data_IF_569989869256
#
_entry.id   IF_569989869256
#
_cell.length_a   1.000
_cell.length_b   1.000
_cell.length_c   1.000
_cell.angle_alpha   90.00
_cell.angle_beta   90.00
_cell.angle_gamma   90.00
#
_symmetry.space_group_name_H-M   'P 1'
#
loop_
_entity.id
_entity.type
_entity.pdbx_description
1 polymer ?
#
# COMPACT_ATOMS: atom_id res chain seq x y z
N UNK A 1 16.93 -55.18 19.47
CA UNK A 1 16.70 -56.05 18.16
C UNK A 1 15.65 -55.26 17.48
N UNK A 2 16.03 -54.79 15.89
CA UNK A 2 15.82 -55.71 14.70
C UNK A 2 14.51 -56.76 14.72
N UNK A 3 13.43 -56.21 14.22
CA UNK A 3 13.36 -56.92 12.77
C UNK A 3 12.27 -56.18 12.13
N UNK A 4 11.96 -55.99 10.42
CA UNK A 4 11.24 -55.59 9.82
C UNK A 4 11.04 -56.97 8.88
N UNK A 5 9.87 -57.01 8.43
CA UNK A 5 8.88 -58.07 7.79
C UNK A 5 8.07 -56.93 6.86
N UNK A 6 7.34 -56.69 5.33
CA UNK A 6 7.45 -56.56 4.60
C UNK A 6 7.05 -58.36 3.74
N UNK A 7 6.46 -57.94 2.85
CA UNK A 7 5.81 -59.15 1.88
C UNK A 7 4.13 -58.99 2.50
N UNK A 8 2.96 -58.57 0.86
CA UNK A 8 2.99 -58.62 -0.45
C UNK A 8 2.52 -58.31 -1.35
N UNK A 9 2.58 -58.11 -2.41
CA UNK A 9 1.87 -57.86 -3.50
C UNK A 9 0.25 -58.32 -3.79
N UNK A 10 -0.44 -57.86 -4.39
CA UNK A 10 -1.67 -58.52 -4.93
C UNK A 10 -2.48 -58.43 -5.73
N UNK A 11 -2.03 -58.08 -7.59
CA UNK A 11 -2.85 -57.91 -8.55
C UNK A 11 -3.90 -58.80 -8.71
N UNK A 12 -5.57 -57.53 -8.45
CA UNK A 12 -6.42 -58.60 -9.63
C UNK A 12 -7.49 -57.38 -10.40
N UNK A 13 -7.07 -57.62 -11.90
CA UNK A 13 -7.51 -56.71 -12.52
C UNK A 13 -8.49 -57.55 -12.98
N UNK A 14 -10.01 -56.99 -13.11
CA UNK A 14 -10.94 -57.97 -14.15
C UNK A 14 -11.76 -56.85 -14.62
N UNK A 15 -11.69 -56.60 -16.29
CA UNK A 15 -12.39 -56.03 -16.59
C UNK A 15 -13.90 -56.22 -17.04
N UNK A 16 -14.82 -55.93 -16.76
CA UNK A 16 -16.27 -56.59 -17.32
C UNK A 16 -16.92 -55.19 -17.70
N UNK A 17 -16.72 -55.05 -19.16
CA UNK A 17 -17.37 -53.94 -19.80
C UNK A 17 -19.40 -54.33 -20.11
N UNK A 18 -19.85 -53.23 -19.39
CA UNK A 18 -21.15 -53.06 -20.10
C UNK A 18 -20.96 -51.90 -21.12
N UNK A 19 -21.86 -51.78 -21.97
CA UNK A 19 -22.15 -50.65 -23.04
C UNK A 19 -23.60 -50.11 -22.76
N UNK A 20 -23.49 -48.89 -22.63
CA UNK A 20 -24.79 -48.47 -22.56
C UNK A 20 -24.40 -46.56 -23.73
N UNK A 21 -24.92 -46.55 -24.68
CA UNK A 21 -24.06 -45.73 -25.92
C UNK A 21 -26.12 -44.91 -26.06
N UNK A 22 -25.36 -42.94 -25.87
CA UNK A 22 -26.08 -42.39 -26.89
C UNK A 22 -26.19 -41.01 -26.18
N UNK A 23 -25.70 -39.90 -26.10
CA UNK A 23 -25.20 -39.22 -27.34
C UNK A 23 -24.15 -38.30 -27.38
N UNK A 24 -23.00 -38.19 -27.34
CA UNK A 24 -21.96 -36.90 -27.97
C UNK A 24 -22.73 -35.55 -26.83
N UNK A 25 -21.79 -34.74 -26.34
CA UNK A 25 -20.42 -34.21 -26.66
C UNK A 25 -19.70 -34.12 -25.27
N UNK A 26 -18.45 -33.99 -25.50
CA UNK A 26 -17.36 -34.16 -24.56
C UNK A 26 -16.90 -32.39 -24.90
N UNK A 27 -17.86 -31.20 -23.99
CA UNK A 27 -16.65 -29.68 -23.58
C UNK A 27 -16.57 -29.91 -22.27
N UNK A 28 -15.96 -30.74 -21.71
CA UNK A 28 -15.32 -30.38 -20.08
C UNK A 28 -14.83 -28.86 -20.32
N UNK A 29 -15.56 -28.20 -19.90
CA UNK A 29 -15.10 -26.55 -19.45
C UNK A 29 -14.21 -26.68 -18.20
N UNK A 30 -12.87 -26.78 -18.04
CA UNK A 30 -12.52 -26.51 -16.74
C UNK A 30 -12.95 -25.78 -16.62
N UNK A 31 -14.05 -25.82 -15.50
CA UNK A 31 -13.76 -24.51 -14.40
C UNK A 31 -12.63 -23.89 -14.00
N UNK A 32 -12.24 -23.04 -14.62
CA UNK A 32 -11.16 -22.14 -14.00
C UNK A 32 -12.19 -21.44 -12.66
N UNK A 33 -11.77 -21.85 -12.01
CA UNK A 33 -12.30 -21.26 -10.38
C UNK A 33 -11.18 -20.49 -10.43
N UNK A 34 -11.86 -19.19 -11.16
CA UNK A 34 -11.31 -17.67 -11.11
C UNK A 34 -11.76 -17.42 -9.51
N UNK A 35 -10.62 -18.06 -8.68
CA UNK A 35 -10.42 -17.56 -7.61
C UNK A 35 -10.75 -15.94 -7.33
N UNK A 36 -11.76 -15.25 -7.31
CA UNK A 36 -11.98 -13.88 -7.20
C UNK A 36 -11.00 -13.05 -6.69
N UNK A 37 -9.88 -12.27 -7.67
CA UNK A 37 -8.93 -11.32 -6.67
C UNK A 37 -9.69 -10.61 -5.79
N UNK A 38 -9.01 -11.09 -4.05
CA UNK A 38 -9.58 -9.89 -3.29
C UNK A 38 -10.24 -9.39 -3.37
N UNK A 39 -11.52 -8.11 -3.31
CA UNK A 39 -11.78 -6.93 -3.53
C UNK A 39 -11.17 -5.76 -3.21
N UNK A 40 -10.52 -4.78 -4.34
CA UNK A 40 -9.94 -3.76 -4.27
C UNK A 40 -10.24 -3.44 -3.07
N UNK A 41 -9.58 -2.82 -1.74
CA UNK A 41 -10.47 -1.39 -0.95
C UNK A 41 -10.22 0.22 -1.26
N UNK A 42 -11.71 0.49 -1.19
CA UNK A 42 -11.45 1.97 -0.95
C UNK A 42 -10.70 2.86 -0.35
N UNK A 43 -9.69 3.54 -1.06
CA UNK A 43 -8.83 4.64 -0.21
C UNK A 43 -9.42 5.37 1.22
N UNK A 44 -10.67 5.40 1.12
CA UNK A 44 -11.78 5.74 2.08
C UNK A 44 -11.57 4.67 3.45
N UNK A 45 -11.87 3.55 2.77
CA UNK A 45 -11.32 2.29 3.69
C UNK A 45 -10.07 2.10 4.11
N UNK A 46 -9.21 2.12 3.20
CA UNK A 46 -7.92 1.71 4.20
C UNK A 46 -7.32 2.79 5.13
N UNK A 47 -7.73 4.32 5.22
CA UNK A 47 -7.92 5.27 5.96
C UNK A 47 -8.39 4.91 7.24
N UNK A 48 -9.91 4.61 7.33
CA UNK A 48 -10.26 4.59 8.27
C UNK A 48 -9.44 3.37 9.22
N UNK A 49 -9.27 2.70 8.09
CA UNK A 49 -8.54 1.37 9.24
C UNK A 49 -6.86 0.84 9.55
N UNK A 50 -6.08 2.43 9.01
CA UNK A 50 -4.62 2.11 8.29
C UNK A 50 -3.64 1.80 9.87
N UNK A 51 -4.14 2.05 10.88
CA UNK A 51 -3.44 1.25 12.04
C UNK A 51 -3.45 0.02 12.24
N UNK A 52 -4.15 -0.88 11.57
CA UNK A 52 -4.41 -1.80 11.72
C UNK A 52 -3.95 -2.63 10.56
N UNK A 53 -3.84 -2.08 9.38
CA UNK A 53 -3.43 -2.50 8.05
C UNK A 53 -1.92 -2.43 7.96
N UNK A 54 -1.24 -1.92 8.99
CA UNK A 54 0.00 -0.94 8.77
C UNK A 54 1.28 -2.48 8.57
N UNK A 55 1.95 -2.41 7.60
CA UNK A 55 2.99 -3.44 7.37
C UNK A 55 2.52 -4.43 6.85
N UNK A 56 0.89 -4.12 6.72
CA UNK A 56 0.59 -5.61 5.69
C UNK A 56 0.44 -5.02 4.06
N UNK A 57 -0.11 -6.48 3.24
CA UNK A 57 0.00 -6.41 1.77
C UNK A 57 -1.63 -5.41 1.74
N UNK A 58 -1.89 -4.83 1.28
CA UNK A 58 -3.09 -4.66 0.39
C UNK A 58 -3.86 -4.23 -0.54
N UNK A 59 -4.61 -5.09 -1.11
CA UNK A 59 -5.07 -4.01 -2.30
C UNK A 59 -6.06 -2.58 -2.39
N UNK A 60 -5.84 -1.68 -3.30
CA UNK A 60 -6.86 -0.66 -3.08
C UNK A 60 -6.67 0.04 -4.56
N UNK A 61 -8.54 0.19 -5.00
CA UNK A 61 -8.18 1.43 -5.47
C UNK A 61 -8.71 2.45 -5.29
N UNK A 62 -8.56 3.84 -6.44
CA UNK A 62 -8.55 5.17 -6.43
C UNK A 62 -8.76 5.63 -7.59
N UNK A 63 -8.75 7.51 -7.74
CA UNK A 63 -8.36 8.28 -8.56
C UNK A 63 -7.00 8.44 -7.84
N UNK A 64 -5.81 8.43 -9.18
CA UNK A 64 -4.91 8.92 -9.21
C UNK A 64 -4.70 10.74 -9.69
N UNK A 65 -4.76 11.72 -8.90
CA UNK A 65 -4.94 13.34 -8.89
C UNK A 65 -3.58 13.44 -9.42
N UNK A 66 -2.13 13.27 -8.89
CA UNK A 66 -1.16 13.18 -8.99
C UNK A 66 0.52 12.51 -9.18
N UNK A 67 0.83 12.68 -10.52
CA UNK A 67 2.37 11.55 -10.42
C UNK A 67 3.13 12.75 -10.40
N UNK A 68 4.03 12.55 -9.34
CA UNK A 68 5.44 13.51 -8.58
C UNK A 68 6.04 13.82 -9.98
N UNK A 69 6.91 15.01 -10.59
CA UNK A 69 7.51 15.41 -11.63
C UNK A 69 8.86 14.58 -11.20
N UNK A 70 8.99 14.19 -10.22
CA UNK A 70 10.84 13.92 -9.92
C UNK A 70 10.71 12.46 -10.36
N UNK A 71 10.74 12.19 -11.65
CA UNK A 71 10.83 10.77 -12.00
C UNK A 71 9.53 9.44 -12.30
N UNK A 72 8.63 10.27 -11.54
CA UNK A 72 7.05 9.97 -11.13
C UNK A 72 7.21 8.06 -10.20
N UNK A 73 8.28 8.43 -9.31
CA UNK A 73 8.08 7.65 -8.16
C UNK A 73 7.07 7.58 -7.40
N UNK A 74 6.10 7.97 -7.85
CA UNK A 74 5.39 8.60 -6.39
C UNK A 74 3.81 9.26 -7.31
N UNK A 75 2.40 8.52 -6.47
CA UNK A 75 1.50 8.73 -7.16
C UNK A 75 0.38 9.24 -5.69
N UNK A 76 -0.78 9.98 -5.97
CA UNK A 76 -1.46 10.15 -4.82
C UNK A 76 -2.85 9.83 -5.34
N UNK A 77 -3.45 8.77 -4.94
CA UNK A 77 -4.74 8.40 -4.69
C UNK A 77 -5.83 8.91 -3.68
N UNK A 78 -6.88 9.40 -4.62
CA UNK A 78 -7.59 10.37 -3.78
C UNK A 78 -9.03 8.86 -3.76
N UNK A 79 -9.78 9.24 -2.77
CA UNK A 79 -10.51 8.51 -2.29
C UNK A 79 -11.82 9.07 -3.08
N UNK A 80 -13.18 8.98 -1.94
CA UNK A 80 -14.54 10.13 -2.20
C UNK A 80 -14.20 11.47 -2.50
N UNK A 81 -13.46 12.09 -1.40
CA UNK A 81 -12.70 13.10 -1.86
C UNK A 81 -11.43 13.80 -1.34
N UNK A 82 -11.42 15.22 -1.89
CA UNK A 82 -9.96 15.72 -2.23
C UNK A 82 -9.05 15.22 -0.24
N UNK A 83 -9.70 15.47 0.84
CA UNK A 83 -9.31 15.27 1.92
C UNK A 83 -9.10 13.80 2.44
N UNK A 84 -9.15 12.35 1.54
CA UNK A 84 -9.04 11.92 1.75
C UNK A 84 -7.72 11.14 0.30
N UNK A 85 -7.05 11.62 0.89
CA UNK A 85 -5.51 10.71 0.02
C UNK A 85 -4.43 9.95 0.41
N UNK A 86 -3.85 9.06 -0.50
CA UNK A 86 -2.99 8.42 0.18
C UNK A 86 -2.04 8.55 -1.31
N UNK A 87 -0.55 8.61 -0.31
CA UNK A 87 0.48 8.70 -1.09
C UNK A 87 1.27 7.27 -1.63
N UNK A 88 1.19 6.87 -2.80
CA UNK A 88 2.17 5.73 -3.01
C UNK A 88 3.21 5.65 -3.57
N UNK A 89 3.88 5.22 -3.37
CA UNK A 89 5.96 5.09 -3.46
C UNK A 89 5.80 3.69 -4.39
N UNK A 90 6.41 3.95 -5.62
CA UNK A 90 7.06 2.99 -6.86
C UNK A 90 7.46 1.86 -6.25
N UNK A 91 8.49 2.01 -5.07
CA UNK A 91 9.19 0.99 -4.40
C UNK A 91 10.07 0.40 -5.23
N UNK A 92 9.92 -1.27 -5.54
CA UNK A 92 10.34 -2.03 -6.51
C UNK A 92 10.49 -1.69 -7.99
N UNK A 93 8.70 -1.18 -8.24
CA UNK A 93 8.61 -0.80 -9.55
C UNK A 93 9.24 0.43 -9.83
N UNK A 94 10.00 0.97 -9.53
CA UNK A 94 10.80 2.17 -10.03
C UNK A 94 10.08 3.35 -10.09
N UNK A 95 9.17 3.58 -11.33
CA UNK A 95 8.12 4.60 -11.54
C UNK A 95 6.60 3.97 -11.67
N UNK A 96 5.75 4.90 -11.96
CA UNK A 96 4.54 4.88 -12.74
C UNK A 96 4.94 5.03 -13.52
N UNK A 97 3.85 4.53 -14.83
CA UNK A 97 2.91 5.28 -16.33
C UNK A 97 2.57 6.66 -15.70
N UNK A 98 3.31 7.63 -16.89
CA UNK A 98 2.41 8.62 -16.86
C UNK A 98 0.66 8.76 -17.13
N UNK A 99 -0.04 7.32 -17.37
CA UNK A 99 -1.46 7.30 -17.45
C UNK A 99 -1.80 7.32 -16.46
N UNK A 100 -1.23 7.11 -15.39
CA UNK A 100 -1.96 6.99 -13.66
C UNK A 100 -2.29 8.28 -13.94
N UNK A 101 -2.01 9.29 -14.10
CA UNK A 101 -2.90 10.71 -14.01
C UNK A 101 -4.04 10.75 -14.13
N UNK A 102 -5.22 11.32 -13.30
CA UNK A 102 -6.25 10.97 -14.00
C UNK A 102 -7.16 10.17 -14.37
N UNK A 103 -6.60 8.57 -13.97
CA UNK A 103 -6.91 7.51 -13.81
C UNK A 103 -7.33 7.00 -12.77
N UNK A 104 -8.51 5.80 -12.49
CA UNK A 104 -9.02 4.75 -11.26
C UNK A 104 -7.80 4.02 -11.80
N UNK A 105 -7.05 3.62 -10.78
CA UNK A 105 -5.24 2.77 -10.58
C UNK A 105 -5.82 2.53 -9.40
N UNK A 106 -5.64 0.70 -9.35
CA UNK A 106 -5.62 -0.35 -8.56
C UNK A 106 -4.50 -0.53 -8.29
N UNK A 107 -3.63 -0.56 -6.80
CA UNK A 107 -2.26 -0.59 -6.73
C UNK A 107 -2.49 -2.05 -4.96
N UNK A 108 -1.76 -2.91 -5.03
CA UNK A 108 -1.02 -3.62 -4.38
C UNK A 108 0.23 -3.15 -4.31
N UNK A 109 0.42 -3.65 -2.62
CA UNK A 109 1.40 -3.33 -1.87
C UNK A 109 1.00 -2.99 -0.41
N UNK A 110 2.77 -3.05 0.19
CA UNK A 110 2.45 -2.83 1.65
C UNK A 110 2.55 -1.43 2.17
N UNK A 111 1.31 -1.02 3.35
CA UNK A 111 1.32 -0.08 3.80
C UNK A 111 1.80 -0.17 4.89
N UNK A 112 2.30 0.93 4.81
CA UNK A 112 3.63 1.61 5.55
C UNK A 112 3.19 2.88 6.98
N UNK A 113 3.68 2.60 8.09
CA UNK A 113 3.53 3.72 8.90
C UNK A 113 4.84 4.77 9.20
N UNK A 114 4.44 5.81 8.71
CA UNK A 114 5.53 6.50 9.39
C UNK A 114 5.36 7.53 10.64
N UNK A 115 6.46 7.46 11.55
CA UNK A 115 5.64 7.71 12.89
C UNK A 115 6.84 9.24 12.94
N UNK A 116 5.92 10.41 13.56
CA UNK A 116 6.62 11.46 13.81
C UNK A 116 6.85 11.66 15.33
N UNK A 117 7.69 12.11 15.87
CA UNK A 117 7.64 11.83 17.66
C UNK A 117 8.38 12.86 17.80
N UNK A 118 8.84 12.92 19.18
CA UNK A 118 9.73 14.17 19.38
C UNK A 118 11.01 13.81 18.89
N UNK A 119 11.99 12.85 18.84
CA UNK A 119 13.16 12.68 18.43
C UNK A 119 13.05 12.59 17.23
N UNK A 120 12.28 12.40 16.01
CA UNK A 120 12.05 12.53 14.71
C UNK A 120 12.32 14.27 14.57
N UNK A 121 11.27 14.88 15.25
CA UNK A 121 10.97 16.49 15.00
C UNK A 121 12.56 17.20 15.89
N UNK A 122 12.98 16.81 16.78
CA UNK A 122 14.66 16.90 17.00
C UNK A 122 15.93 16.83 15.70
N UNK A 123 15.64 15.84 15.47
CA UNK A 123 16.23 15.33 14.10
C UNK A 123 16.22 16.67 12.82
N UNK A 124 14.68 16.54 12.21
CA UNK A 124 14.57 17.54 11.44
C UNK A 124 15.00 18.58 11.55
N UNK A 125 14.73 19.30 12.96
CA UNK A 125 15.30 20.94 13.39
C UNK A 125 16.84 20.82 13.19
N UNK A 126 17.49 20.03 13.70
CA UNK A 126 19.01 19.30 13.33
C UNK A 126 19.46 20.33 11.89
N UNK A 127 18.65 18.95 11.26
CA UNK A 127 19.08 19.26 9.75
C UNK A 127 19.09 20.19 9.47
N UNK A 128 17.15 21.24 9.13
CA UNK A 128 17.20 22.55 9.26
C UNK A 128 18.23 23.71 9.52
N UNK A 129 18.89 23.53 10.39
CA UNK A 129 20.09 24.25 11.21
C UNK A 129 21.15 23.71 10.33
N UNK A 130 21.70 22.85 10.03
CA UNK A 130 22.43 22.39 9.14
C UNK A 130 22.41 22.72 8.00
N UNK A 131 21.15 22.76 7.27
CA UNK A 131 20.94 23.06 5.58
C UNK A 131 20.91 24.91 5.60
N UNK A 132 20.92 25.56 6.95
CA UNK A 132 20.82 27.02 6.89
C UNK A 132 22.42 27.34 6.44
N UNK A 133 23.37 26.53 7.38
CA UNK A 133 23.98 27.00 7.58
C UNK A 133 25.10 26.66 5.79
N UNK A 134 24.23 26.01 5.28
CA UNK A 134 24.69 25.74 3.76
C UNK A 134 24.06 26.19 2.74
N UNK A 135 24.09 27.43 2.58
CA UNK A 135 23.42 28.33 1.59
C UNK A 135 23.35 27.61 -0.12
N UNK A 136 22.07 27.66 -0.46
CA UNK A 136 21.23 26.86 -1.75
C UNK A 136 21.42 26.01 -2.08
N UNK A 137 20.04 24.80 -1.80
CA UNK A 137 19.93 24.56 -3.45
C UNK A 137 19.25 23.38 -2.98
N UNK A 138 18.68 22.75 -2.37
CA UNK A 138 17.42 21.70 -2.15
C UNK A 138 16.07 21.49 -0.90
N UNK A 139 14.99 22.39 -0.71
CA UNK A 139 14.64 22.29 0.15
C UNK A 139 13.56 20.68 0.08
N UNK A 140 14.01 20.45 1.54
CA UNK A 140 13.72 19.07 1.85
C UNK A 140 11.58 19.17 2.17
N UNK A 141 11.25 19.76 1.60
CA UNK A 141 10.13 20.40 1.89
C UNK A 141 8.83 19.53 1.80
N UNK A 142 9.14 18.57 0.99
CA UNK A 142 8.14 17.85 -0.14
C UNK A 142 7.38 18.36 -0.38
N UNK A 143 6.83 17.53 -1.92
CA UNK A 143 5.38 18.76 -2.80
C UNK A 143 4.41 18.77 -1.66
N UNK A 144 3.86 19.79 -2.34
CA UNK A 144 2.38 20.26 -1.60
C UNK A 144 1.35 19.63 -1.47
N UNK A 145 0.95 17.93 -2.62
CA UNK A 145 0.25 17.40 -2.42
C UNK A 145 0.85 16.07 -1.13
N UNK A 146 1.89 15.89 -0.82
CA UNK A 146 2.59 15.35 0.57
C UNK A 146 2.20 16.01 1.70
N UNK A 147 2.23 17.31 1.50
CA UNK A 147 1.69 17.86 2.94
C UNK A 147 0.30 18.01 3.22
N UNK A 148 -0.17 17.57 2.15
CA UNK A 148 -1.85 17.68 2.26
C UNK A 148 -1.85 16.21 2.94
N UNK A 149 -1.53 15.25 2.15
CA UNK A 149 -1.53 13.63 2.59
C UNK A 149 -1.43 13.35 3.60
N UNK A 150 -0.30 14.55 4.41
CA UNK A 150 0.08 14.78 6.02
C UNK A 150 -0.58 15.39 6.98
N UNK A 151 -1.21 16.27 6.21
CA UNK A 151 -2.40 17.36 7.50
C UNK A 151 -1.32 18.11 8.02
N UNK A 152 -0.47 18.89 6.73
CA UNK A 152 0.52 20.02 7.34
C UNK A 152 -0.66 21.22 6.85
N UNK A 153 -0.14 22.07 7.82
CA UNK A 153 -1.09 23.62 7.39
C UNK A 153 0.10 24.80 7.39
N UNK A 154 1.17 24.61 8.14
CA UNK A 154 2.41 25.97 7.80
C UNK A 154 3.28 25.89 6.96
N UNK A 155 3.29 26.89 6.87
CA UNK A 155 4.37 27.09 5.24
C UNK A 155 5.70 27.31 5.76
N UNK A 156 6.87 27.39 6.71
CA UNK A 156 7.63 27.28 7.08
C UNK A 156 7.90 26.16 7.52
N UNK A 157 9.25 25.56 7.15
CA UNK A 157 9.59 24.22 8.26
C UNK A 157 9.67 23.89 9.66
N UNK A 158 9.91 25.11 10.51
CA UNK A 158 10.32 25.50 11.68
C UNK A 158 8.34 25.39 12.47
N UNK A 159 7.67 26.62 12.09
CA UNK A 159 6.11 26.16 11.68
C UNK A 159 4.80 24.76 11.73
N UNK A 160 5.64 23.90 10.65
CA UNK A 160 5.49 23.11 10.57
C UNK A 160 5.78 21.99 11.90
N UNK A 161 6.89 22.02 12.02
CA UNK A 161 7.58 21.48 13.23
C UNK A 161 7.12 21.66 14.60
N UNK A 162 6.55 22.76 14.66
CA UNK A 162 5.65 23.18 16.10
C UNK A 162 4.38 22.68 15.97
N UNK A 163 3.93 22.87 14.48
CA UNK A 163 2.07 22.10 14.61
C UNK A 163 2.41 20.77 15.10
N UNK A 164 3.41 19.92 14.57
CA UNK A 164 3.15 18.34 14.81
C UNK A 164 3.37 18.52 16.03
N UNK A 165 4.22 19.23 17.02
CA UNK A 165 4.30 19.24 18.31
C UNK A 165 3.20 19.78 18.54
N UNK A 166 2.36 20.21 19.09
CA UNK A 166 0.96 20.65 19.15
C UNK A 166 0.17 19.46 18.98
N UNK A 167 0.25 18.86 17.58
CA UNK A 167 -1.14 17.80 17.56
C UNK A 167 -0.15 16.65 18.15
N UNK A 168 1.04 16.49 17.95
CA UNK A 168 1.81 15.29 19.51
C UNK A 168 1.17 15.24 20.80
N UNK A 169 1.31 16.50 21.36
CA UNK A 169 0.46 16.84 22.54
C UNK A 169 -0.94 16.83 22.49
N UNK A 170 -2.03 17.42 21.58
CA UNK A 170 -3.17 16.96 21.81
C UNK A 170 -3.68 15.24 21.67
N UNK A 171 -2.82 14.30 21.05
CA UNK A 171 -2.99 13.21 20.58
C UNK A 171 -2.75 12.84 22.29
N UNK A 172 -1.62 12.70 22.76
CA UNK A 172 -0.78 12.35 23.99
C UNK A 172 -2.10 12.54 25.30
N UNK A 173 -2.31 13.84 25.31
CA UNK A 173 -3.70 13.82 26.13
C UNK A 173 -4.59 13.36 25.92
N UNK A 174 -5.94 12.93 24.34
CA UNK A 174 -6.51 12.27 24.56
C UNK A 174 -6.32 10.35 24.06
N UNK A 175 -5.30 10.21 23.64
CA UNK A 175 -5.12 8.78 23.90
C UNK A 175 -3.58 8.03 24.55
N UNK A 176 -3.13 9.19 24.88
CA UNK A 176 -1.61 8.34 25.70
C UNK A 176 -0.33 8.30 24.80
N UNK A 177 -0.56 8.21 23.42
CA UNK A 177 0.41 8.36 22.07
C UNK A 177 1.10 9.14 22.08
N UNK A 178 1.85 9.37 22.47
CA UNK A 178 3.23 10.65 22.36
C UNK A 178 3.86 11.01 20.66
N UNK A 179 3.08 10.64 19.68
CA UNK A 179 3.73 10.20 18.48
C UNK A 179 2.46 10.41 17.52
N UNK A 180 2.55 10.89 15.81
CA UNK A 180 1.65 10.90 15.16
C UNK A 180 1.57 9.69 14.05
N UNK A 181 1.03 9.39 13.78
CA UNK A 181 1.26 8.10 12.69
C UNK A 181 0.56 8.77 11.03
N UNK A 182 1.19 8.61 10.00
CA UNK A 182 0.99 9.08 8.58
C UNK A 182 1.31 7.78 7.78
N UNK A 183 0.27 7.23 7.05
CA UNK A 183 0.33 6.24 6.34
C UNK A 183 0.58 6.73 5.00
N UNK A 184 1.54 5.79 3.99
CA UNK A 184 1.81 5.98 2.50
C UNK A 184 1.77 4.35 2.72
N UNK A 185 1.90 3.71 1.13
CA UNK A 185 1.93 2.42 0.49
C UNK A 185 2.99 2.48 -0.28
N UNK A 186 3.65 1.14 -0.10
CA UNK A 186 5.03 0.96 -0.81
C UNK A 186 4.41 0.15 -2.07
N UNK A 187 4.40 -0.02 -3.53
CA UNK A 187 3.51 -0.82 -4.55
C UNK A 187 4.26 -1.63 -4.63
N UNK A 188 3.49 -3.14 -4.65
CA UNK A 188 4.39 -4.19 -5.40
C UNK A 188 3.80 -4.48 -7.08
N UNK A 189 2.71 -3.99 -6.93
CA UNK A 189 2.04 -4.09 -8.56
C UNK A 189 1.19 -3.28 -8.45
N UNK A 190 0.23 -2.86 -9.61
CA UNK A 190 -0.58 -1.44 -10.24
C UNK A 190 -1.11 -2.31 -11.25
N UNK A 191 -2.16 -1.47 -11.42
CA UNK A 191 -2.85 -1.65 -12.92
C UNK A 191 -4.31 -0.58 -13.36
N UNK A 192 -4.10 0.17 -14.34
CA UNK A 192 -5.03 1.08 -14.98
C UNK A 192 -5.69 0.80 -15.00
N UNK A 193 -6.97 1.23 -14.69
CA UNK A 193 -8.57 0.91 -15.31
C UNK A 193 -8.73 1.68 -16.87
N UNK A 194 -9.41 0.86 -17.78
CA UNK A 194 -9.68 0.84 -18.87
C UNK A 194 -10.52 1.99 -19.23
#
# INVERSE_FOLDING_TARGET
>A
MKIKFMVAATLIAALVTTTSCGNSNKQSQSEKTELAAPAALSVDNLLAHADSLANWEVTIEGICTHTCKHGATKIFLMGSDDTKTIRVEAGPLGSFDTKCINAIVTVTGTLKEQRVDEAYLQNWESKLKAQTEKSHGETAAGCDSEKKARGETANTPEARIADFRAKIAERKAATGKDYLSFYYMEASSYEIAE
#
